data_IF_967869314697
#
_entry.id   IF_967869314697
#
_cell.length_a   1.000
_cell.length_b   1.000
_cell.length_c   1.000
_cell.angle_alpha   90.00
_cell.angle_beta   90.00
_cell.angle_gamma   90.00
#
_symmetry.space_group_name_H-M   'P 1'
#
loop_
_entity.id
_entity.type
_entity.pdbx_description
1 polymer ?
#
# COMPACT_ATOMS: atom_id res chain seq x y z
N UNK A 1 23.38 -42.62 2.65
CA UNK A 1 22.08 -43.03 2.54
C UNK A 1 22.18 -42.18 1.13
N UNK A 2 21.15 -43.44 0.22
CA UNK A 2 21.47 -43.34 -1.10
C UNK A 2 21.20 -42.19 -1.90
N UNK A 3 21.86 -41.74 -2.73
CA UNK A 3 21.80 -40.98 -4.43
C UNK A 3 20.65 -41.51 -4.83
N UNK A 4 19.81 -41.04 -5.25
CA UNK A 4 18.71 -40.71 -6.18
C UNK A 4 19.19 -40.05 -7.38
N UNK A 5 19.63 -41.07 -8.91
CA UNK A 5 19.81 -40.63 -9.63
C UNK A 5 18.47 -40.42 -10.30
N UNK A 6 17.93 -39.23 -10.96
CA UNK A 6 16.62 -39.05 -11.81
C UNK A 6 16.77 -39.19 -13.13
N UNK A 7 15.86 -40.72 -13.47
CA UNK A 7 16.24 -40.80 -14.92
C UNK A 7 15.92 -39.63 -15.80
N UNK A 8 16.47 -39.56 -16.70
CA UNK A 8 16.54 -38.51 -17.64
C UNK A 8 15.43 -38.88 -18.74
N UNK A 9 14.41 -39.07 -18.48
CA UNK A 9 13.02 -39.13 -20.06
C UNK A 9 12.87 -37.87 -20.72
N UNK A 10 13.36 -38.02 -22.08
CA UNK A 10 13.19 -36.90 -22.77
C UNK A 10 11.76 -36.57 -23.03
N UNK A 11 11.05 -35.98 -22.62
CA UNK A 11 9.86 -35.45 -22.98
C UNK A 11 9.46 -34.77 -24.15
N UNK A 12 9.13 -35.02 -25.10
CA UNK A 12 9.20 -34.34 -26.65
C UNK A 12 7.39 -34.03 -26.27
N UNK A 13 7.10 -32.78 -26.33
CA UNK A 13 6.01 -32.13 -27.46
C UNK A 13 4.99 -31.03 -26.80
N UNK A 14 4.88 -31.09 -25.36
CA UNK A 14 4.10 -30.16 -25.09
C UNK A 14 4.27 -29.40 -23.40
N UNK A 15 4.69 -27.60 -23.65
CA UNK A 15 4.77 -27.03 -22.79
C UNK A 15 3.89 -27.13 -21.47
N UNK A 16 3.94 -27.79 -21.07
CA UNK A 16 3.49 -27.65 -19.51
C UNK A 16 2.53 -25.98 -18.92
N UNK A 17 1.69 -26.07 -18.78
CA UNK A 17 0.67 -24.40 -18.52
C UNK A 17 0.76 -24.27 -17.37
N UNK A 18 1.35 -22.93 -17.15
CA UNK A 18 1.84 -22.26 -15.76
C UNK A 18 0.08 -21.46 -15.71
N UNK A 19 -0.70 -21.71 -14.73
CA UNK A 19 -1.89 -21.14 -14.35
C UNK A 19 -2.27 -20.57 -13.72
N UNK A 20 -2.50 -19.05 -13.14
CA UNK A 20 -2.51 -18.40 -12.11
C UNK A 20 -1.56 -19.14 -11.22
N UNK A 21 -0.17 -19.05 -11.27
CA UNK A 21 0.95 -19.23 -10.52
C UNK A 21 2.30 -18.42 -11.22
N UNK A 22 2.16 -17.58 -11.50
CA UNK A 22 3.49 -16.87 -11.71
C UNK A 22 3.78 -15.56 -10.62
N UNK A 23 4.40 -14.62 -11.42
CA UNK A 23 4.86 -13.34 -11.41
C UNK A 23 5.28 -12.17 -12.20
N UNK A 24 4.47 -11.04 -12.82
CA UNK A 24 4.65 -10.27 -13.64
C UNK A 24 5.33 -9.35 -12.97
N UNK A 25 6.05 -8.69 -13.78
CA UNK A 25 7.16 -7.66 -13.26
C UNK A 25 7.41 -6.35 -14.35
N UNK A 26 7.08 -5.11 -13.75
CA UNK A 26 6.73 -4.17 -14.88
C UNK A 26 7.69 -2.98 -14.32
N UNK A 27 8.78 -2.60 -15.84
CA UNK A 27 9.98 -1.73 -15.53
C UNK A 27 9.82 -0.93 -16.36
N UNK A 28 9.55 0.29 -15.96
CA UNK A 28 8.98 1.54 -16.41
C UNK A 28 10.19 2.85 -15.97
N UNK A 29 9.82 3.95 -16.63
CA UNK A 29 10.26 4.88 -15.98
C UNK A 29 9.49 5.81 -15.19
N UNK A 30 9.98 6.19 -14.17
CA UNK A 30 9.28 6.71 -12.30
C UNK A 30 8.44 7.75 -13.39
N UNK A 31 7.36 8.50 -12.94
CA UNK A 31 6.85 9.51 -13.52
C UNK A 31 6.23 9.55 -15.15
N UNK A 32 5.78 7.97 -15.44
CA UNK A 32 5.70 7.25 -16.18
C UNK A 32 3.85 7.39 -16.73
N UNK A 33 3.21 7.81 -15.42
CA UNK A 33 1.65 6.93 -15.33
C UNK A 33 1.79 5.77 -15.21
N UNK A 34 2.61 4.58 -15.08
CA UNK A 34 3.04 3.32 -15.34
C UNK A 34 2.09 2.73 -13.62
N UNK A 35 1.87 3.31 -12.68
CA UNK A 35 1.27 2.99 -11.57
C UNK A 35 -0.25 2.94 -11.81
N UNK A 36 -0.74 3.88 -12.11
CA UNK A 36 -2.35 3.25 -12.64
C UNK A 36 -2.46 2.27 -13.66
N UNK A 37 -1.63 2.35 -14.86
CA UNK A 37 -2.23 0.79 -15.48
C UNK A 37 -1.96 -0.51 -14.93
N UNK A 38 -0.32 -0.61 -14.05
CA UNK A 38 0.03 -1.56 -13.47
C UNK A 38 -1.70 -2.02 -11.87
N UNK A 39 -2.28 -0.83 -11.32
CA UNK A 39 -3.03 -1.20 -10.87
C UNK A 39 -4.67 -1.46 -11.45
N UNK A 40 -4.61 -1.24 -12.61
CA UNK A 40 -5.67 -1.47 -14.01
C UNK A 40 -5.32 -3.01 -14.15
N UNK A 41 -4.31 -3.62 -14.65
CA UNK A 41 -4.04 -5.14 -14.58
C UNK A 41 -4.28 -5.45 -13.13
N UNK A 42 -3.82 -5.69 -12.42
CA UNK A 42 -3.88 -6.38 -11.10
C UNK A 42 -5.62 -6.36 -10.07
N UNK A 43 -5.87 -5.16 -10.55
CA UNK A 43 -7.33 -5.16 -10.50
C UNK A 43 -8.50 -6.05 -11.49
N UNK A 44 -7.94 -5.92 -12.85
CA UNK A 44 -8.70 -6.50 -13.47
C UNK A 44 -8.28 -8.65 -12.97
N UNK A 45 -7.30 -8.55 -13.09
CA UNK A 45 -6.83 -9.98 -12.05
C UNK A 45 -7.81 -10.25 -11.42
N UNK A 46 -7.83 -9.74 -9.96
CA UNK A 46 -8.60 -9.50 -8.89
C UNK A 46 -10.00 -9.89 -9.19
N UNK A 47 -10.57 -9.23 -10.14
CA UNK A 47 -12.18 -9.05 -10.73
C UNK A 47 -12.29 -10.66 -11.40
N UNK A 48 -11.11 -11.25 -11.68
CA UNK A 48 -11.24 -12.41 -12.38
C UNK A 48 -11.44 -13.87 -11.40
N UNK A 49 -11.51 -13.38 -10.07
CA UNK A 49 -11.17 -14.44 -8.91
C UNK A 49 -10.24 -14.65 -8.29
N UNK A 50 -9.09 -14.11 -9.14
CA UNK A 50 -7.90 -14.64 -8.53
C UNK A 50 -6.87 -14.01 -7.69
N UNK A 51 -6.16 -14.83 -7.02
CA UNK A 51 -5.64 -14.32 -5.63
C UNK A 51 -4.41 -13.44 -6.01
N UNK A 52 -4.42 -12.26 -5.70
CA UNK A 52 -2.81 -11.26 -6.42
C UNK A 52 -3.23 -10.48 -5.10
N UNK A 53 -1.11 -9.53 -5.64
CA UNK A 53 -0.82 -8.74 -4.85
C UNK A 53 -0.26 -8.24 -6.00
N UNK A 54 -0.11 -6.69 -5.57
CA UNK A 54 0.99 -5.24 -6.37
C UNK A 54 1.86 -4.86 -4.99
N UNK A 55 2.68 -4.96 -5.67
CA UNK A 55 4.08 -4.16 -4.98
C UNK A 55 4.74 -3.28 -6.11
N UNK A 56 4.76 -2.13 -5.23
CA UNK A 56 5.86 -0.46 -5.96
C UNK A 56 7.00 -0.48 -5.22
N UNK A 57 7.97 -0.65 -6.12
CA UNK A 57 9.41 -0.27 -5.97
C UNK A 57 10.00 0.98 -6.73
N UNK A 58 10.04 1.63 -5.96
CA UNK A 58 10.45 3.07 -6.55
C UNK A 58 11.64 3.73 -5.71
N UNK A 59 12.22 4.32 -6.72
CA UNK A 59 13.36 5.59 -6.39
C UNK A 59 13.11 6.69 -5.12
N UNK A 60 13.81 7.00 -4.45
CA UNK A 60 13.21 8.16 -3.68
C UNK A 60 13.91 9.70 -4.76
N UNK A 61 12.95 9.52 -5.71
CA UNK A 61 13.42 10.31 -6.75
C UNK A 61 12.12 10.63 -7.39
N UNK A 62 11.13 12.30 -8.07
CA UNK A 62 10.80 12.43 -8.31
C UNK A 62 9.62 11.95 -9.58
N UNK A 63 10.84 11.92 -10.87
CA UNK A 63 10.68 11.37 -11.84
C UNK A 63 12.12 10.69 -12.81
N UNK A 64 11.99 10.49 -14.34
CA UNK A 64 12.90 9.91 -14.63
C UNK A 64 14.07 8.60 -14.70
N UNK A 65 13.94 8.01 -12.58
CA UNK A 65 14.65 6.91 -12.36
C UNK A 65 13.93 6.04 -13.17
N UNK A 66 14.79 4.50 -12.99
CA UNK A 66 13.62 3.23 -13.08
C UNK A 66 13.02 2.71 -12.16
N UNK A 67 11.70 2.41 -12.43
CA UNK A 67 10.57 1.68 -11.28
C UNK A 67 9.93 0.31 -12.06
N UNK A 68 10.21 -0.02 -10.59
CA UNK A 68 9.41 -1.42 -11.01
C UNK A 68 8.53 -1.96 -10.25
N UNK A 69 7.29 -2.20 -10.86
CA UNK A 69 6.23 -3.02 -10.06
C UNK A 69 5.67 -4.33 -10.14
N UNK A 70 6.02 -4.90 -8.95
CA UNK A 70 5.25 -6.50 -9.59
C UNK A 70 3.97 -7.09 -9.25
N UNK A 71 3.57 -7.83 -9.71
CA UNK A 71 1.96 -8.55 -9.81
C UNK A 71 2.47 -9.53 -9.70
N UNK A 72 2.03 -10.26 -7.97
CA UNK A 72 1.99 -11.88 -8.05
C UNK A 72 0.70 -12.42 -7.92
N UNK A 73 0.59 -13.48 -9.09
CA UNK A 73 -0.35 -14.21 -9.59
C UNK A 73 -0.15 -15.69 -8.27
N UNK A 74 -1.18 -16.03 -7.47
CA UNK A 74 -1.03 -17.49 -6.99
C UNK A 74 -2.59 -17.65 -6.42
N UNK A 75 -3.27 -18.91 -7.19
CA UNK A 75 -4.26 -19.38 -7.39
C UNK A 75 -4.60 -19.83 -5.47
N UNK A 76 -3.33 -20.14 -5.08
CA UNK A 76 -4.13 -20.76 -3.59
C UNK A 76 -3.86 -19.81 -2.52
N UNK A 77 -3.56 -18.49 -2.85
CA UNK A 77 -3.06 -17.26 -2.05
C UNK A 77 -2.04 -17.34 -1.51
N UNK A 78 -0.72 -17.58 -2.02
CA UNK A 78 0.60 -17.28 -1.68
C UNK A 78 1.22 -16.00 -2.84
N UNK A 79 0.60 -14.63 -2.31
CA UNK A 79 0.57 -13.07 -2.58
C UNK A 79 2.10 -13.06 -2.23
N UNK A 80 2.93 -13.42 -1.78
CA UNK A 80 4.20 -13.05 -1.30
C UNK A 80 5.02 -12.98 -2.78
N UNK A 81 6.46 -12.04 -2.88
CA UNK A 81 7.11 -11.62 -3.87
C UNK A 81 7.53 -12.84 -4.08
N UNK A 82 7.92 -13.23 -5.35
CA UNK A 82 8.80 -14.59 -5.78
C UNK A 82 10.22 -13.71 -6.47
N UNK A 83 11.57 -14.41 -6.05
CA UNK A 83 12.51 -13.73 -6.96
C UNK A 83 12.32 -14.17 -8.40
N UNK A 84 11.89 -14.91 -8.39
CA UNK A 84 11.73 -15.19 -9.86
C UNK A 84 10.98 -14.57 -10.89
N UNK A 85 11.23 -14.29 -11.88
CA UNK A 85 10.29 -13.17 -12.97
C UNK A 85 9.98 -13.94 -13.77
N UNK A 86 8.74 -14.26 -14.10
CA UNK A 86 7.91 -14.92 -15.00
C UNK A 86 7.60 -14.16 -16.91
N UNK A 87 7.48 -12.79 -16.55
CA UNK A 87 6.76 -11.85 -17.53
C UNK A 87 7.15 -10.70 -17.44
N UNK A 88 8.25 -10.78 -17.52
CA UNK A 88 8.56 -8.82 -17.87
C UNK A 88 8.21 -7.95 -19.16
N UNK A 89 7.54 -6.87 -18.51
CA UNK A 89 7.11 -5.64 -19.36
C UNK A 89 8.76 -4.19 -19.13
N UNK A 90 9.35 -4.53 -20.16
CA UNK A 90 10.40 -4.00 -20.20
C UNK A 90 10.13 -2.46 -20.90
N UNK A 91 9.99 -1.34 -19.89
CA UNK A 91 9.39 -0.38 -20.88
C UNK A 91 10.51 1.03 -20.67
N UNK A 92 11.61 0.56 -19.91
CA UNK A 92 13.05 1.24 -19.35
C UNK A 92 14.11 1.10 -20.18
N UNK A 93 14.35 1.62 -21.24
CA UNK A 93 15.62 1.89 -21.68
C UNK A 93 17.10 1.46 -21.03
N UNK A 94 17.05 2.80 -19.45
CA UNK A 94 18.01 2.39 -19.07
C UNK A 94 18.04 0.50 -18.01
N UNK A 95 17.43 0.13 -17.88
CA UNK A 95 17.36 -0.99 -17.13
C UNK A 95 17.14 -2.19 -18.34
N UNK A 96 16.65 -2.31 -19.40
CA UNK A 96 15.94 -3.11 -20.31
C UNK A 96 16.56 -4.02 -19.97
N UNK A 97 18.03 -4.41 -20.91
CA UNK A 97 18.89 -5.08 -20.85
C UNK A 97 19.77 -5.65 -20.06
N UNK A 98 19.69 -5.50 -18.53
CA UNK A 98 20.22 -5.93 -17.06
C UNK A 98 18.67 -6.60 -17.03
N UNK A 99 17.68 -5.86 -16.91
CA UNK A 99 16.50 -6.72 -16.70
C UNK A 99 16.19 -7.79 -17.54
N UNK A 100 16.66 -7.96 -18.22
CA UNK A 100 16.70 -9.40 -19.63
C UNK A 100 17.29 -10.34 -19.28
N UNK A 101 18.33 -10.04 -18.98
CA UNK A 101 19.57 -10.46 -17.95
C UNK A 101 19.19 -11.81 -16.97
N UNK A 102 18.19 -11.12 -16.32
CA UNK A 102 17.91 -11.19 -14.67
C UNK A 102 16.62 -12.58 -14.72
N UNK A 103 16.55 -12.86 -15.91
CA UNK A 103 15.07 -13.77 -16.21
C UNK A 103 15.47 -15.36 -16.38
N UNK A 104 14.79 -15.87 -15.59
CA UNK A 104 15.15 -17.13 -15.93
C UNK A 104 14.75 -17.69 -17.04
N UNK A 105 15.20 -18.64 -17.59
CA UNK A 105 15.09 -20.11 -18.80
C UNK A 105 13.36 -20.38 -18.94
N UNK A 106 12.92 -19.43 -20.40
CA UNK A 106 11.38 -19.71 -20.41
C UNK A 106 10.62 -18.96 -19.68
N UNK A 107 11.42 -17.56 -19.63
CA UNK A 107 10.35 -16.50 -18.84
C UNK A 107 10.26 -15.47 -20.36
N UNK A 108 9.20 -14.84 -20.41
CA UNK A 108 8.64 -13.98 -21.16
C UNK A 108 9.03 -12.36 -21.32
N UNK A 109 9.61 -12.09 -22.20
CA UNK A 109 9.95 -10.35 -22.21
C UNK A 109 8.88 -9.80 -23.49
N UNK A 110 8.06 -8.76 -22.78
CA UNK A 110 7.09 -8.24 -23.62
C UNK A 110 8.05 -6.37 -23.94
N UNK A 111 8.33 -6.34 -24.94
CA UNK A 111 8.93 -4.67 -24.75
C UNK A 111 8.81 -4.39 -26.31
N UNK A 112 8.89 -2.48 -26.21
CA UNK A 112 9.39 -1.77 -27.53
C UNK A 112 10.28 -2.65 -28.43
N UNK A 113 9.84 -2.94 -29.71
CA UNK A 113 10.57 -2.72 -31.14
C UNK A 113 11.80 -2.14 -30.64
N UNK A 114 11.74 -0.78 -30.50
CA UNK A 114 13.43 0.15 -30.53
C UNK A 114 13.92 -0.61 -29.78
N UNK A 115 14.15 -1.17 -29.07
CA UNK A 115 14.58 -1.74 -27.73
C UNK A 115 15.72 -3.03 -28.25
N UNK A 116 15.30 -3.90 -29.72
CA UNK A 116 16.00 -4.53 -29.46
C UNK A 116 16.57 -6.03 -29.00
N UNK A 117 15.37 -6.17 -27.59
CA UNK A 117 15.70 -7.02 -26.71
C UNK A 117 16.20 -8.73 -26.94
N UNK A 118 14.87 -8.90 -27.95
CA UNK A 118 15.08 -9.56 -28.55
C UNK A 118 16.58 -10.95 -29.09
N UNK A 119 17.32 -9.88 -29.50
CA UNK A 119 18.89 -10.40 -29.13
C UNK A 119 19.70 -11.00 -28.02
N UNK A 120 19.39 -10.39 -26.97
CA UNK A 120 19.89 -10.78 -25.54
C UNK A 120 20.41 -12.18 -24.76
N UNK A 121 19.00 -12.26 -25.27
CA UNK A 121 18.74 -14.34 -24.90
C UNK A 121 18.02 -14.65 -25.86
N UNK A 122 17.74 -15.75 -26.60
CA UNK A 122 17.28 -16.82 -27.09
C UNK A 122 16.33 -17.93 -26.33
N UNK A 123 16.95 -18.15 -24.49
CA UNK A 123 16.51 -19.06 -24.05
C UNK A 123 14.83 -17.74 -23.33
N UNK A 124 14.73 -17.10 -23.71
CA UNK A 124 13.75 -15.72 -23.52
C UNK A 124 12.22 -16.07 -24.37
N UNK A 125 11.21 -16.24 -24.15
CA UNK A 125 10.57 -15.49 -25.21
C UNK A 125 9.89 -14.20 -25.32
N UNK A 126 10.35 -13.71 -26.55
CA UNK A 126 10.44 -12.45 -26.83
C UNK A 126 8.98 -11.93 -27.68
N UNK A 127 8.59 -10.41 -26.87
CA UNK A 127 7.20 -10.44 -27.40
C UNK A 127 7.54 -8.73 -28.12
N UNK A 128 7.96 -8.21 -29.23
CA UNK A 128 8.36 -7.01 -29.48
C UNK A 128 7.21 -6.41 -29.99
N UNK A 129 6.65 -4.78 -29.60
CA UNK A 129 5.35 -4.13 -29.46
C UNK A 129 5.39 -2.65 -30.32
N UNK A 130 5.23 -2.65 -31.78
CA UNK A 130 5.48 -1.21 -31.70
C UNK A 130 4.97 -0.19 -31.31
N UNK A 131 5.34 0.31 -29.62
CA UNK A 131 3.97 0.57 -29.02
C UNK A 131 3.61 2.69 -28.93
N UNK A 132 4.89 2.92 -29.60
CA UNK A 132 4.94 4.65 -30.31
C UNK A 132 3.70 4.75 -30.98
N UNK A 133 3.75 3.25 -32.56
CA UNK A 133 2.89 3.27 -33.27
C UNK A 133 1.47 2.95 -33.09
N UNK A 134 0.71 2.12 -31.93
CA UNK A 134 -0.01 2.06 -31.20
C UNK A 134 -0.59 3.46 -30.40
N UNK A 135 0.21 3.75 -29.76
CA UNK A 135 -0.33 5.32 -29.06
C UNK A 135 -0.55 6.29 -29.96
N UNK A 136 -0.09 6.56 -31.20
CA UNK A 136 -0.24 7.35 -32.43
C UNK A 136 -1.64 7.28 -32.50
N UNK A 137 -1.78 5.54 -32.79
CA UNK A 137 -3.17 5.31 -33.01
C UNK A 137 -4.07 6.02 -32.01
N UNK A 138 -4.11 5.58 -30.85
CA UNK A 138 -4.97 6.23 -29.37
C UNK A 138 -5.24 7.77 -29.19
N UNK A 139 -4.25 8.36 -29.89
CA UNK A 139 -4.76 9.89 -29.71
C UNK A 139 -3.13 10.71 -30.26
N UNK A 140 -4.38 11.82 -30.98
CA UNK A 140 -3.20 12.86 -31.89
C UNK A 140 -2.13 13.59 -30.60
N UNK A 141 -2.50 13.90 -29.47
CA UNK A 141 -2.17 14.78 -28.24
C UNK A 141 -0.41 14.18 -27.79
N UNK A 142 0.50 14.15 -27.80
CA UNK A 142 1.61 13.92 -27.69
C UNK A 142 1.96 13.59 -26.41
N UNK A 143 1.59 14.73 -25.69
CA UNK A 143 1.69 14.64 -23.61
C UNK A 143 1.12 13.17 -23.45
N UNK A 144 -0.14 12.78 -23.95
CA UNK A 144 -1.01 11.26 -23.45
C UNK A 144 -0.36 10.19 -23.86
N UNK A 145 0.16 10.53 -24.97
CA UNK A 145 0.84 9.43 -25.68
C UNK A 145 1.57 8.53 -24.73
N UNK A 146 2.68 9.43 -23.92
CA UNK A 146 3.38 8.52 -22.83
C UNK A 146 2.39 7.76 -22.16
N UNK A 147 1.45 8.22 -21.81
CA UNK A 147 0.37 7.78 -20.39
C UNK A 147 -0.22 6.63 -21.24
N UNK A 148 -0.57 6.63 -21.94
CA UNK A 148 -1.42 5.38 -23.16
C UNK A 148 -0.97 4.57 -23.68
N UNK A 149 0.44 4.79 -23.66
CA UNK A 149 1.29 3.42 -23.67
C UNK A 149 1.43 3.03 -22.99
N UNK A 150 1.50 3.06 -21.56
CA UNK A 150 1.31 1.88 -20.61
C UNK A 150 -0.16 1.31 -20.40
N UNK A 151 -1.21 1.86 -20.68
CA UNK A 151 -2.44 1.14 -21.14
C UNK A 151 -2.37 0.08 -22.23
N UNK A 152 -1.70 0.91 -23.34
CA UNK A 152 -1.20 -0.85 -24.87
C UNK A 152 -0.70 -1.86 -23.70
N UNK A 153 0.05 -1.61 -23.28
CA UNK A 153 0.27 -2.95 -22.69
C UNK A 153 0.02 -3.91 -21.73
N UNK A 154 -1.13 -2.73 -21.10
CA UNK A 154 -2.08 -3.96 -20.35
C UNK A 154 -3.41 -4.64 -21.43
N UNK A 155 -3.63 -4.09 -22.16
CA UNK A 155 -4.34 -4.47 -23.40
C UNK A 155 -3.52 -5.67 -23.99
N UNK A 156 -2.14 -5.32 -24.32
CA UNK A 156 -1.08 -6.49 -24.89
C UNK A 156 -1.33 -7.57 -23.70
N UNK A 157 -0.83 -7.22 -22.59
CA UNK A 157 -0.96 -8.64 -21.31
C UNK A 157 -2.14 -9.23 -21.38
N UNK A 158 -3.37 -8.57 -21.73
CA UNK A 158 -4.79 -8.73 -21.58
C UNK A 158 -5.21 -10.01 -22.57
N UNK A 159 -4.57 -9.88 -23.94
CA UNK A 159 -4.67 -11.46 -24.60
C UNK A 159 -3.83 -11.70 -24.14
N UNK A 160 -2.60 -11.73 -23.93
CA UNK A 160 -1.25 -12.78 -23.84
C UNK A 160 -1.80 -13.54 -22.56
N UNK A 161 -2.38 -13.28 -21.33
CA UNK A 161 -2.28 -14.00 -20.67
C UNK A 161 -4.26 -13.94 -20.12
N UNK A 162 -4.62 -13.86 -21.28
CA UNK A 162 -6.35 -14.42 -21.05
C UNK A 162 -6.91 -13.48 -19.94
N UNK A 163 -6.30 -12.30 -19.87
CA UNK A 163 -6.97 -11.54 -19.51
C UNK A 163 -8.89 -10.78 -19.76
N UNK A 164 -10.00 -11.35 -19.30
CA UNK A 164 -11.09 -10.82 -20.21
C UNK A 164 -11.25 -9.31 -19.97
N UNK A 165 -11.49 -9.01 -21.30
CA UNK A 165 -11.55 -7.21 -21.53
C UNK A 165 -12.34 -6.43 -20.86
N UNK A 166 -13.72 -7.18 -20.70
CA UNK A 166 -14.84 -6.52 -19.77
C UNK A 166 -13.90 -6.09 -18.44
N UNK A 167 -13.42 -7.20 -17.57
CA UNK A 167 -12.88 -6.90 -16.84
C UNK A 167 -11.55 -5.76 -16.49
N UNK A 168 -10.39 -5.52 -17.85
CA UNK A 168 -10.07 -4.30 -18.10
C UNK A 168 -10.96 -2.91 -18.12
N UNK A 169 -12.19 -3.31 -18.67
CA UNK A 169 -12.65 -1.71 -18.34
C UNK A 169 -13.41 -1.41 -17.52
N UNK A 170 -13.58 -2.33 -16.74
CA UNK A 170 -14.21 -2.07 -15.59
C UNK A 170 -13.13 -1.30 -14.34
N UNK A 171 -12.09 -2.01 -14.57
CA UNK A 171 -10.64 -1.52 -13.63
C UNK A 171 -10.12 -0.41 -14.18
N UNK A 172 -10.51 -0.20 -15.81
CA UNK A 172 -10.22 1.34 -16.04
C UNK A 172 -10.95 2.16 -15.24
N UNK A 173 -12.48 2.50 -15.28
CA UNK A 173 -13.90 3.13 -15.47
C UNK A 173 -13.51 3.17 -13.55
N UNK A 174 -13.05 2.55 -13.14
CA UNK A 174 -12.74 2.64 -11.50
C UNK A 174 -11.72 3.73 -10.89
N UNK A 175 -10.59 2.96 -11.66
CA UNK A 175 -9.55 3.88 -11.44
C UNK A 175 -9.25 5.45 -12.31
N UNK A 176 -10.13 5.60 -12.58
CA UNK A 176 -10.68 7.22 -13.25
C UNK A 176 -11.96 7.38 -13.33
N UNK A 177 -12.74 6.98 -12.00
CA UNK A 177 -13.73 7.45 -11.56
C UNK A 177 -13.93 8.88 -11.70
N UNK A 178 -15.34 9.30 -12.15
CA UNK A 178 -15.54 10.97 -11.95
C UNK A 178 -14.33 11.56 -13.53
N UNK A 179 -13.90 10.92 -14.37
CA UNK A 179 -13.46 11.56 -15.40
C UNK A 179 -13.45 10.92 -16.89
N UNK A 180 -14.76 10.89 -17.01
CA UNK A 180 -15.24 10.16 -18.60
C UNK A 180 -14.34 9.88 -19.29
N UNK A 181 -13.85 11.55 -20.24
CA UNK A 181 -12.82 11.29 -21.12
C UNK A 181 -11.51 11.05 -21.08
N UNK A 182 -11.19 10.59 -19.44
CA UNK A 182 -10.02 9.61 -19.45
C UNK A 182 -10.92 8.32 -19.47
N UNK A 183 -11.52 7.72 -19.45
CA UNK A 183 -12.04 6.71 -19.07
C UNK A 183 -12.14 6.00 -20.48
N UNK A 184 -12.75 7.17 -21.80
CA UNK A 184 -12.86 6.22 -22.93
C UNK A 184 -11.89 6.03 -23.32
N UNK A 185 -10.50 6.95 -23.10
CA UNK A 185 -9.61 6.95 -23.99
C UNK A 185 -8.18 5.71 -23.25
N UNK A 186 -8.40 5.65 -22.02
CA UNK A 186 -7.76 4.47 -21.82
C UNK A 186 -8.71 3.09 -21.81
N UNK A 187 -9.98 2.78 -22.41
CA UNK A 187 -10.72 1.84 -22.80
C UNK A 187 -9.91 1.55 -24.17
N UNK A 188 -9.67 2.45 -24.99
CA UNK A 188 -9.63 2.85 -26.07
C UNK A 188 -8.24 2.36 -26.24
N UNK A 189 -6.80 3.22 -25.54
CA UNK A 189 -5.97 2.30 -25.60
C UNK A 189 -5.50 0.66 -25.48
N UNK A 190 -6.30 0.55 -24.68
CA UNK A 190 -6.42 -1.07 -24.33
C UNK A 190 -6.70 -1.78 -25.15
N UNK A 191 -7.98 -1.80 -25.70
CA UNK A 191 -8.64 -2.40 -26.86
C UNK A 191 -7.29 -2.34 -28.01
N UNK A 192 -6.92 -1.19 -28.50
CA UNK A 192 -5.76 -1.21 -29.63
C UNK A 192 -5.06 -1.84 -29.02
N UNK A 193 -4.18 -2.15 -27.77
CA UNK A 193 -3.11 -3.10 -27.99
C UNK A 193 -3.63 -4.20 -27.68
N UNK A 194 -4.97 -5.16 -27.23
CA UNK A 194 -5.25 -6.17 -27.30
C UNK A 194 -5.23 -6.93 -28.86
N UNK A 195 -5.98 -5.88 -29.74
CA UNK A 195 -6.45 -6.51 -30.83
C UNK A 195 -5.10 -6.61 -31.73
N UNK A 196 -4.26 -5.41 -30.91
CA UNK A 196 -2.75 -5.52 -32.27
C UNK A 196 -2.06 -7.17 -31.75
N UNK A 197 -2.03 -7.79 -30.61
CA UNK A 197 -1.76 -8.50 -30.14
C UNK A 197 -2.24 -9.74 -30.68
N UNK A 198 -3.62 -9.64 -31.09
CA UNK A 198 -4.43 -10.94 -31.10
C UNK A 198 -3.87 -11.18 -32.81
N UNK A 199 -3.89 -10.15 -33.61
CA UNK A 199 -3.73 -10.04 -35.16
C UNK A 199 -2.13 -10.50 -35.45
N UNK A 200 -1.05 -10.20 -34.29
CA UNK A 200 0.26 -9.95 -34.65
C UNK A 200 1.36 -10.86 -33.95
N UNK A 201 0.45 -11.23 -32.54
CA UNK A 201 1.56 -11.99 -31.99
C UNK A 201 1.16 -13.45 -31.85
N UNK A 202 2.00 -14.86 -32.07
CA UNK A 202 1.70 -15.98 -31.91
C UNK A 202 2.33 -16.67 -30.29
N UNK A 203 0.93 -16.96 -29.76
CA UNK A 203 1.16 -17.18 -27.88
C UNK A 203 1.93 -18.63 -28.06
N UNK A 204 3.04 -18.56 -27.76
CA UNK A 204 4.33 -20.10 -27.23
C UNK A 204 5.10 -19.86 -26.40
N UNK A 205 3.95 -19.13 -24.94
CA UNK A 205 4.38 -19.54 -23.77
C UNK A 205 3.38 -20.04 -22.85
N UNK A 206 4.44 -20.33 -21.91
CA UNK A 206 2.62 -21.14 -20.97
C UNK A 206 2.37 -20.74 -19.60
N UNK A 207 2.52 -19.20 -19.66
CA UNK A 207 1.93 -18.57 -19.18
C UNK A 207 0.25 -18.04 -19.70
N UNK A 208 -0.72 -18.59 -18.04
CA UNK A 208 -1.94 -17.91 -18.75
C UNK A 208 -2.97 -17.46 -17.15
N UNK A 209 -3.68 -16.95 -16.90
CA UNK A 209 -4.80 -16.77 -16.29
C UNK A 209 -6.09 -17.27 -16.42
N UNK A 210 -6.88 -17.76 -15.20
CA UNK A 210 -7.95 -18.79 -15.61
C UNK A 210 -8.81 -18.16 -14.70
N UNK A 211 -10.05 -17.64 -14.88
CA UNK A 211 -11.38 -17.15 -14.10
C UNK A 211 -11.22 -18.04 -12.72
N UNK A 212 -11.87 -17.83 -11.64
CA UNK A 212 -11.85 -18.08 -10.20
C UNK A 212 -12.50 -17.16 -9.53
N UNK A 213 -13.23 -17.84 -8.15
CA UNK A 213 -14.23 -17.07 -7.59
C UNK A 213 -13.49 -16.77 -6.28
N UNK A 214 -12.07 -16.69 -5.26
CA UNK A 214 -11.45 -17.13 -4.49
C UNK A 214 -11.34 -15.59 -4.19
N UNK A 215 -11.68 -14.45 -5.00
CA UNK A 215 -11.82 -13.38 -4.26
C UNK A 215 -12.82 -12.14 -4.21
N UNK A 216 -14.05 -13.37 -4.41
CA UNK A 216 -15.31 -13.20 -3.97
C UNK A 216 -15.70 -12.39 -2.59
N UNK A 217 -16.01 -10.96 -2.90
CA UNK A 217 -16.65 -10.72 -1.39
C UNK A 217 -15.02 -9.58 -0.83
N UNK A 218 -13.83 -10.10 -1.60
CA UNK A 218 -13.01 -9.23 -0.82
C UNK A 218 -12.77 -8.03 -1.27
N UNK A 219 -11.76 -7.07 -1.01
CA UNK A 219 -11.82 -5.97 -1.21
C UNK A 219 -9.95 -6.14 -1.71
N UNK A 220 -9.65 -4.78 -2.13
CA UNK A 220 -8.25 -4.58 -2.58
C UNK A 220 -7.26 -2.76 -1.77
N UNK A 221 -6.85 -2.88 -0.83
CA UNK A 221 -6.66 -2.02 0.08
C UNK A 221 -4.95 -2.07 0.58
N UNK A 222 -4.30 -1.06 0.51
CA UNK A 222 -3.10 -0.70 1.21
C UNK A 222 -3.19 -0.19 3.33
N UNK A 223 -1.87 -0.68 3.58
CA UNK A 223 -1.72 -0.75 5.11
C UNK A 223 -2.60 0.56 5.43
N UNK A 224 -2.05 2.07 4.70
CA UNK A 224 -2.19 2.95 5.37
C UNK A 224 -3.85 3.25 5.42
N UNK A 225 -4.32 2.90 4.15
CA UNK A 225 -5.88 3.41 3.77
C UNK A 225 -6.24 2.53 4.98
N UNK A 226 -6.37 0.96 5.14
CA UNK A 226 -6.89 0.78 6.27
C UNK A 226 -6.94 0.98 7.85
N UNK A 227 -5.68 1.49 7.95
CA UNK A 227 -5.32 2.40 8.78
C UNK A 227 -6.20 3.86 9.03
N UNK A 228 -6.17 3.91 8.14
CA UNK A 228 -7.09 5.34 8.21
C UNK A 228 -8.15 5.02 8.32
N UNK A 229 -8.97 4.35 7.77
CA UNK A 229 -10.55 3.59 8.37
C UNK A 229 -10.46 3.76 9.56
N UNK A 230 -9.90 2.51 10.07
CA UNK A 230 -9.36 2.44 11.62
C UNK A 230 -9.47 3.37 12.67
N UNK A 231 -8.95 4.70 12.29
CA UNK A 231 -8.35 5.85 12.76
C UNK A 231 -9.38 6.57 12.74
N UNK A 232 -10.48 6.85 11.82
CA UNK A 232 -11.95 7.40 11.28
C UNK A 232 -13.00 6.61 12.48
N UNK A 233 -13.13 5.16 12.10
CA UNK A 233 -14.02 4.55 13.07
C UNK A 233 -13.67 4.21 14.96
N UNK A 234 -12.29 4.37 15.00
CA UNK A 234 -11.85 4.62 16.50
C UNK A 234 -12.26 5.86 16.99
N UNK A 235 -13.14 7.08 16.38
CA UNK A 235 -13.32 8.66 16.64
C UNK A 235 -12.56 9.12 16.76
N UNK A 236 -10.99 8.81 16.13
CA UNK A 236 -10.12 10.24 15.83
C UNK A 236 -10.88 11.46 15.73
N UNK A 237 -10.17 12.95 16.20
CA UNK A 237 -10.93 14.20 16.52
C UNK A 237 -9.92 15.22 15.94
N UNK A 238 -8.43 14.57 16.51
CA UNK A 238 -7.65 15.94 16.00
C UNK A 238 -5.97 14.93 15.58
N UNK A 239 -5.97 14.90 14.39
CA UNK A 239 -4.55 14.78 13.82
C UNK A 239 -3.71 15.80 13.36
N UNK A 240 -2.65 15.56 13.87
CA UNK A 240 -1.40 16.83 13.40
C UNK A 240 0.02 15.81 12.95
N UNK A 241 0.68 16.00 12.17
CA UNK A 241 1.49 15.13 11.24
C UNK A 241 2.52 16.61 10.33
N UNK A 242 3.45 15.70 10.14
CA UNK A 242 4.60 16.30 8.99
C UNK A 242 4.93 14.94 7.67
N UNK A 243 4.71 16.04 6.66
CA UNK A 243 4.76 14.64 5.82
C UNK A 243 6.69 14.28 5.76
N UNK A 244 6.70 12.17 5.65
CA UNK A 244 7.75 11.67 5.25
C UNK A 244 6.92 10.91 4.72
N UNK A 245 7.89 10.04 3.96
CA UNK A 245 7.58 8.41 3.28
C UNK A 245 7.62 7.45 4.28
N UNK A 246 7.52 6.43 4.08
CA UNK A 246 5.89 6.18 3.71
C UNK A 246 4.17 6.95 4.85
N UNK A 247 5.00 7.49 5.30
CA UNK A 247 3.79 7.85 6.52
C UNK A 247 2.77 8.80 6.06
N UNK A 248 3.00 9.57 5.27
CA UNK A 248 2.40 10.61 4.15
C UNK A 248 0.65 10.11 4.30
N UNK A 249 0.51 8.93 3.23
CA UNK A 249 -0.88 8.84 2.49
C UNK A 249 -1.46 8.17 3.68
N UNK A 250 -1.24 7.61 4.79
CA UNK A 250 -2.28 7.69 6.28
C UNK A 250 -3.04 8.93 6.34
N UNK A 251 -2.26 9.80 6.99
CA UNK A 251 -2.95 11.20 6.67
C UNK A 251 -3.76 11.78 5.89
N UNK A 252 -3.09 11.94 4.48
CA UNK A 252 -3.87 11.99 2.94
C UNK A 252 -4.87 11.41 3.15
N UNK A 253 -5.16 9.97 3.18
CA UNK A 253 -6.59 8.95 2.66
C UNK A 253 -7.57 8.99 4.49
N UNK A 254 -7.11 9.71 5.46
CA UNK A 254 -7.90 9.88 6.86
C UNK A 254 -8.59 10.99 6.75
N UNK A 255 -7.79 12.42 5.84
CA UNK A 255 -8.31 13.71 5.40
C UNK A 255 -9.28 13.21 4.02
N UNK A 256 -9.20 12.44 3.29
CA UNK A 256 -10.53 12.20 2.48
C UNK A 256 -11.61 11.63 3.01
N UNK A 257 -11.70 10.36 3.51
CA UNK A 257 -12.51 10.51 4.58
C UNK A 257 -12.96 10.73 5.33
N UNK A 258 -12.46 11.31 6.07
CA UNK A 258 -12.91 12.91 7.26
C UNK A 258 -13.78 13.27 6.64
N UNK A 259 -13.36 13.90 5.18
CA UNK A 259 -14.27 15.11 4.60
C UNK A 259 -15.40 14.34 4.06
N UNK A 260 -15.66 13.18 3.58
CA UNK A 260 -16.89 12.71 3.09
C UNK A 260 -17.97 12.26 4.49
N UNK A 261 -16.94 11.80 5.38
CA UNK A 261 -17.76 11.11 6.29
C UNK A 261 -18.31 11.93 7.73
N UNK A 262 -17.00 12.47 7.92
CA UNK A 262 -16.84 13.41 9.62
C UNK A 262 -17.71 15.04 9.42
N UNK A 263 -18.83 15.43 8.71
CA UNK A 263 -19.25 16.83 8.38
C UNK A 263 -20.32 16.62 9.13
N UNK A 264 -21.12 17.07 10.42
CA UNK A 264 -22.51 17.29 11.20
C UNK A 264 -23.42 17.76 9.89
N UNK A 265 -24.77 17.59 10.68
CA UNK A 265 -25.77 18.36 10.08
C UNK A 265 -26.04 19.57 9.62
N UNK A 266 -25.14 20.43 10.31
CA UNK A 266 -25.07 21.77 9.60
C UNK A 266 -23.52 22.06 8.92
N UNK A 267 -23.14 21.13 8.63
CA UNK A 267 -22.08 20.73 7.66
C UNK A 267 -20.63 21.22 7.88
N UNK A 268 -20.10 21.20 9.65
CA UNK A 268 -19.40 21.55 10.19
C UNK A 268 -18.46 20.49 10.65
N UNK A 269 -17.28 20.48 10.46
CA UNK A 269 -16.14 19.21 10.81
C UNK A 269 -16.19 19.10 12.14
N UNK A 270 -16.44 17.45 12.69
CA UNK A 270 -16.40 17.02 13.97
C UNK A 270 -14.72 16.88 13.76
N UNK A 271 -13.69 17.09 13.33
CA UNK A 271 -12.15 16.39 13.91
C UNK A 271 -11.69 18.26 13.09
N UNK A 272 -10.05 17.99 13.25
CA UNK A 272 -9.43 18.69 13.36
C UNK A 272 -8.27 18.06 12.50
N UNK A 273 -7.41 18.59 11.14
CA UNK A 273 -6.47 18.37 11.36
C UNK A 273 -5.31 19.34 10.69
N UNK A 274 -3.96 19.45 11.37
CA UNK A 274 -2.78 20.11 10.98
C UNK A 274 -1.45 19.32 10.23
N UNK A 275 -1.50 20.11 9.33
CA UNK A 275 -0.11 19.64 8.81
C UNK A 275 0.78 20.89 9.75
N UNK A 276 1.85 20.44 10.44
CA UNK A 276 3.04 20.76 11.21
C UNK A 276 3.92 21.09 10.45
N UNK A 277 5.01 21.75 11.14
CA UNK A 277 6.17 22.68 10.51
C UNK A 277 6.85 21.08 10.51
N UNK A 278 7.39 20.78 11.52
CA UNK A 278 8.13 19.75 11.54
C UNK A 278 7.22 18.23 12.71
N UNK A 279 8.09 17.13 12.89
CA UNK A 279 7.64 16.17 13.70
C UNK A 279 7.14 16.58 15.22
N UNK A 280 8.23 17.48 15.34
CA UNK A 280 8.44 18.21 17.41
C UNK A 280 7.08 18.66 17.23
N UNK A 281 6.61 19.48 16.36
CA UNK A 281 5.34 20.68 16.35
C UNK A 281 3.83 19.71 16.63
N UNK A 282 4.01 18.48 15.61
CA UNK A 282 3.09 17.48 15.12
C UNK A 282 3.01 16.73 16.74
N UNK A 283 3.69 16.25 17.35
CA UNK A 283 3.40 15.01 18.45
C UNK A 283 2.97 15.97 19.37
N UNK A 284 3.46 17.37 19.82
CA UNK A 284 3.13 18.48 20.75
C UNK A 284 1.51 18.57 20.61
N UNK A 285 1.40 19.16 19.48
CA UNK A 285 -0.20 19.52 19.11
C UNK A 285 -1.02 18.01 19.50
N UNK A 286 -0.24 16.81 19.05
CA UNK A 286 -1.45 15.35 19.34
C UNK A 286 -1.60 15.38 21.05
N UNK A 287 -0.25 15.79 21.25
CA UNK A 287 -0.59 15.78 23.43
C UNK A 287 -1.23 16.45 23.74
N UNK A 288 -1.36 17.63 23.31
CA UNK A 288 -2.32 18.72 22.93
C UNK A 288 -3.72 18.82 23.70
N UNK A 289 -4.19 17.97 22.05
CA UNK A 289 -5.35 17.73 22.10
C UNK A 289 -5.79 16.39 22.99
N UNK A 290 -5.02 15.24 22.91
CA UNK A 290 -5.06 14.42 24.22
C UNK A 290 -5.08 14.60 25.29
N UNK A 291 -4.21 15.86 25.92
CA UNK A 291 -4.93 16.53 27.21
C UNK A 291 -6.20 17.31 27.22
N UNK A 292 -6.75 17.66 26.46
CA UNK A 292 -7.83 18.62 26.19
C UNK A 292 -9.06 17.31 26.05
N UNK A 293 -8.95 15.78 26.04
CA UNK A 293 -10.13 15.17 26.40
C UNK A 293 -9.88 14.46 24.76
N UNK A 294 -9.60 15.12 23.81
CA UNK A 294 -9.46 14.15 21.99
C UNK A 294 -9.04 13.36 22.15
N UNK A 295 -9.32 12.25 20.94
CA UNK A 295 -8.70 11.08 20.72
C UNK A 295 -7.67 11.00 19.46
N UNK A 296 -6.72 11.91 19.32
CA UNK A 296 -5.88 12.04 18.93
C UNK A 296 -4.63 11.82 18.35
N UNK A 297 -3.69 11.58 17.01
CA UNK A 297 -2.93 11.00 16.77
C UNK A 297 -1.90 11.83 16.26
N UNK A 298 -0.69 11.21 15.49
CA UNK A 298 0.32 11.23 14.51
C UNK A 298 0.55 10.20 13.67
N UNK A 299 1.26 10.57 12.60
CA UNK A 299 1.79 9.69 11.85
C UNK A 299 3.17 9.97 11.17
N UNK A 300 4.24 9.43 11.21
CA UNK A 300 5.41 9.23 11.00
C UNK A 300 6.24 7.98 10.71
N UNK A 301 7.58 8.05 10.31
CA UNK A 301 8.60 6.90 10.23
C UNK A 301 9.46 7.06 11.53
N UNK A 302 10.43 6.39 11.23
CA UNK A 302 12.00 6.23 12.36
C UNK A 302 12.76 7.52 12.47
N UNK A 303 13.23 8.09 11.60
CA UNK A 303 13.56 9.86 11.38
C UNK A 303 12.67 10.65 12.34
N UNK A 304 11.40 10.76 12.28
CA UNK A 304 10.21 11.56 13.04
C UNK A 304 9.87 11.21 14.15
N UNK A 305 10.05 9.74 14.64
CA UNK A 305 9.90 8.81 15.88
C UNK A 305 11.35 9.51 16.70
N UNK A 306 12.58 10.06 16.26
CA UNK A 306 13.69 10.39 16.73
C UNK A 306 13.33 11.52 17.02
N UNK A 307 12.98 12.83 16.52
CA UNK A 307 12.44 13.73 16.95
C UNK A 307 11.39 13.75 17.61
N UNK A 308 10.07 13.11 18.03
CA UNK A 308 9.40 13.05 18.75
C UNK A 308 9.73 12.40 20.12
N UNK A 309 11.08 12.08 20.19
CA UNK A 309 11.29 11.41 21.76
C UNK A 309 11.29 12.35 22.79
N UNK A 310 11.40 13.23 22.59
CA UNK A 310 11.46 14.43 24.10
C UNK A 310 10.15 14.06 24.73
N UNK A 311 8.89 14.98 23.27
CA UNK A 311 7.49 14.97 23.71
C UNK A 311 6.64 13.57 24.03
N UNK A 312 7.21 12.57 23.49
CA UNK A 312 6.68 11.35 23.72
C UNK A 312 7.07 10.88 25.07
N UNK A 313 8.22 11.16 25.55
CA UNK A 313 8.63 11.20 27.26
C UNK A 313 7.83 11.96 28.20
N UNK A 314 7.66 13.39 27.77
CA UNK A 314 6.40 13.86 28.06
C UNK A 314 4.76 13.55 28.12
N UNK A 315 4.93 12.60 27.47
CA UNK A 315 3.17 12.29 27.06
C UNK A 315 3.11 11.12 28.04
N UNK A 316 4.61 10.61 27.99
CA UNK A 316 4.11 9.24 29.27
C UNK A 316 4.44 9.94 30.72
N UNK A 317 5.54 10.64 30.58
CA UNK A 317 5.03 11.21 32.28
C UNK A 317 3.67 11.77 32.92
N UNK A 318 3.35 12.58 31.77
CA UNK A 318 2.48 13.00 32.18
C UNK A 318 0.95 12.78 32.24
N UNK A 319 0.93 11.39 31.74
CA UNK A 319 -0.17 10.46 31.50
C UNK A 319 -1.37 10.81 30.34
N UNK A 320 -0.85 11.23 28.91
CA UNK A 320 -1.80 11.43 27.73
C UNK A 320 -1.93 10.28 26.85
N UNK A 321 -2.92 10.44 26.80
CA UNK A 321 -3.43 9.28 25.67
C UNK A 321 -3.33 9.94 24.38
N UNK A 322 -2.64 9.43 23.36
CA UNK A 322 -2.33 9.34 21.93
C UNK A 322 -1.61 8.45 21.13
N UNK A 323 -2.31 8.52 19.86
CA UNK A 323 -1.69 7.34 18.87
C UNK A 323 -0.40 8.11 18.38
N UNK A 324 0.41 7.27 18.36
CA UNK A 324 1.43 6.91 17.09
C UNK A 324 1.70 6.46 16.30
N UNK A 325 1.77 6.54 14.87
CA UNK A 325 2.02 5.63 13.91
C UNK A 325 3.37 5.86 13.52
N UNK A 326 4.24 4.52 13.72
CA UNK A 326 5.46 4.37 13.13
C UNK A 326 5.05 3.44 11.73
N UNK A 327 5.23 4.38 10.79
CA UNK A 327 5.08 3.29 8.97
C UNK A 327 6.86 3.27 8.95
N UNK A 328 7.39 1.95 9.31
CA UNK A 328 8.93 2.02 9.40
C UNK A 328 9.50 2.23 7.84
N UNK A 329 11.23 2.42 7.92
CA UNK A 329 11.12 2.00 6.23
C UNK A 329 13.11 1.44 6.64
N UNK A 330 13.60 1.50 5.79
CA UNK A 330 15.33 1.38 6.22
C UNK A 330 15.68 2.63 6.78
N UNK A 331 16.62 2.65 7.85
CA UNK A 331 17.00 3.51 8.56
C UNK A 331 18.97 3.09 8.33
N UNK A 332 19.54 3.50 9.26
CA UNK A 332 19.71 4.46 10.11
C UNK A 332 19.77 6.25 9.70
N UNK A 333 19.23 6.87 10.17
CA UNK A 333 19.21 8.76 9.49
C UNK A 333 18.40 8.60 8.57
N UNK A 334 18.69 9.07 7.08
CA UNK A 334 17.98 9.23 6.38
C UNK A 334 17.14 7.81 6.02
N UNK A 335 18.76 6.93 5.74
CA UNK A 335 18.33 5.66 5.07
C UNK A 335 18.16 5.31 3.82
N UNK A 336 17.35 4.43 3.65
CA UNK A 336 16.63 4.53 2.22
C UNK A 336 14.96 4.56 1.86
N UNK A 337 14.69 5.81 1.82
CA UNK A 337 13.03 6.31 1.84
C UNK A 337 11.70 5.45 1.55
N UNK A 338 12.32 5.18 0.31
CA UNK A 338 11.04 3.62 -0.61
C UNK A 338 11.69 2.59 -0.13
N UNK A 339 12.38 1.93 0.62
CA UNK A 339 12.45 0.45 0.95
C UNK A 339 12.14 0.21 2.29
N UNK A 340 11.48 -0.93 2.74
CA UNK A 340 11.09 -1.56 3.82
C UNK A 340 11.68 -1.93 4.95
N UNK A 341 11.77 -2.06 5.88
CA UNK A 341 12.28 -2.41 7.50
C UNK A 341 11.66 -2.24 7.96
N UNK A 342 11.45 -3.26 9.35
CA UNK A 342 11.34 -3.26 10.38
C UNK A 342 12.12 -3.17 11.99
N UNK A 343 13.15 -2.10 11.93
CA UNK A 343 14.47 -1.76 12.79
C UNK A 343 14.26 -0.86 13.62
N UNK A 344 12.31 -0.44 14.28
CA UNK A 344 12.41 0.64 14.98
C UNK A 344 12.00 -0.04 16.09
N UNK A 345 11.37 -1.26 16.00
CA UNK A 345 11.07 -1.59 17.59
C UNK A 345 11.50 -1.19 18.38
N UNK A 346 12.56 -1.82 19.08
CA UNK A 346 13.70 -1.81 20.10
C UNK A 346 13.81 -0.16 20.45
N UNK A 347 14.10 0.52 19.86
CA UNK A 347 14.71 1.69 20.01
C UNK A 347 12.53 3.16 20.13
N UNK A 348 11.80 2.24 19.47
CA UNK A 348 10.57 2.49 20.18
C UNK A 348 9.98 2.18 21.29
N UNK A 349 10.15 1.26 21.61
CA UNK A 349 9.76 0.63 23.00
C UNK A 349 10.55 1.20 23.91
N UNK A 350 11.25 1.47 23.80
CA UNK A 350 12.39 2.37 25.19
C UNK A 350 12.61 3.94 24.92
N UNK A 351 11.34 4.59 23.72
CA UNK A 351 11.94 5.78 23.20
C UNK A 351 11.35 7.08 24.34
N UNK A 352 12.69 7.89 24.47
CA UNK A 352 12.75 8.77 25.13
C UNK A 352 14.05 8.52 26.43
N UNK A 353 14.02 9.37 27.56
CA UNK A 353 14.95 9.16 28.55
C UNK A 353 14.55 8.75 29.83
N UNK A 354 15.22 8.42 30.85
CA UNK A 354 14.37 7.52 31.35
C UNK A 354 13.89 6.24 31.70
N UNK A 355 13.20 5.69 32.17
CA UNK A 355 12.45 4.39 32.69
C UNK A 355 10.99 4.38 31.80
N UNK A 356 10.93 4.63 30.56
CA UNK A 356 9.78 4.39 29.26
C UNK A 356 9.91 3.01 28.94
N UNK A 357 8.71 2.50 29.08
CA UNK A 357 8.13 1.37 28.27
C UNK A 357 6.59 1.37 27.68
N UNK A 358 6.96 2.11 26.22
CA UNK A 358 5.77 1.89 25.16
C UNK A 358 4.67 0.68 25.06
N UNK A 359 3.64 0.75 25.09
CA UNK A 359 2.45 -0.35 24.49
C UNK A 359 2.68 0.04 22.95
N UNK A 360 3.33 -1.25 22.11
CA UNK A 360 3.44 -1.20 20.88
C UNK A 360 2.65 -2.28 19.79
N UNK A 361 1.63 -1.85 19.42
CA UNK A 361 0.52 -3.42 18.06
C UNK A 361 1.31 -2.82 16.97
N UNK A 362 1.65 -4.15 16.67
CA UNK A 362 2.54 -4.78 15.27
C UNK A 362 1.55 -5.62 14.20
N UNK A 363 0.71 -4.44 13.36
CA UNK A 363 -0.36 -5.25 12.61
C UNK A 363 0.62 -6.21 11.64
N UNK A 364 0.38 -7.54 10.97
CA UNK A 364 0.82 -8.57 10.30
C UNK A 364 0.29 -8.29 8.95
N UNK A 365 -1.22 -7.67 8.94
CA UNK A 365 -2.02 -7.58 7.71
C UNK A 365 -2.29 -6.28 7.94
N UNK A 366 -3.36 -5.98 7.00
CA UNK A 366 -4.30 -4.93 6.27
C UNK A 366 -5.73 -4.88 7.37
N UNK A 367 -5.84 -5.92 7.35
CA UNK A 367 -7.29 -6.37 8.51
C UNK A 367 -6.78 -5.90 9.79
N UNK A 368 -5.38 -6.08 10.43
CA UNK A 368 -4.79 -6.04 11.77
C UNK A 368 -4.62 -3.98 11.42
N UNK A 369 -4.29 -3.56 10.48
CA UNK A 369 -3.72 -2.22 10.14
C UNK A 369 -5.42 -1.46 10.38
N UNK A 370 -6.43 -1.99 10.41
CA UNK A 370 -7.56 -1.36 10.57
C UNK A 370 -8.10 -1.99 12.18
N UNK A 371 -7.65 -3.30 12.88
CA UNK A 371 -8.35 -3.75 13.38
C UNK A 371 -7.37 -2.75 14.89
N UNK A 372 -6.02 -2.77 14.68
CA UNK A 372 -5.01 -2.41 15.69
C UNK A 372 -4.73 -0.84 15.61
N UNK A 373 -5.46 -0.14 14.68
CA UNK A 373 -5.67 1.51 14.74
C UNK A 373 -6.69 1.82 15.68
N UNK A 374 -7.63 0.93 15.35
CA UNK A 374 -9.35 0.88 16.80
C UNK A 374 -8.92 0.64 18.09
N UNK A 375 -7.99 -0.36 18.15
CA UNK A 375 -7.58 -0.98 19.35
C UNK A 375 -6.00 0.24 20.14
N UNK A 376 -5.58 0.59 19.56
CA UNK A 376 -4.28 1.61 19.93
C UNK A 376 -5.38 3.11 20.45
N UNK A 377 -6.76 3.21 20.22
CA UNK A 377 -6.78 4.68 20.93
C UNK A 377 -7.60 4.57 21.86
N UNK A 378 -8.12 2.85 22.35
CA UNK A 378 -8.71 2.13 22.89
C UNK A 378 -7.75 2.14 24.38
N UNK A 379 -6.76 1.52 23.77
CA UNK A 379 -5.73 0.83 24.62
C UNK A 379 -4.55 2.50 25.37
N UNK A 380 -5.07 3.61 24.22
CA UNK A 380 -4.06 4.44 24.90
C UNK A 380 -4.79 5.25 25.84
N UNK A 381 -6.27 5.60 25.57
CA UNK A 381 -7.37 5.89 26.60
C UNK A 381 -7.41 5.27 27.82
N UNK A 382 -7.09 3.75 28.13
CA UNK A 382 -7.27 3.13 29.02
C UNK A 382 -6.28 3.16 29.70
N UNK A 383 -5.15 3.18 29.61
CA UNK A 383 -3.44 3.26 30.29
C UNK A 383 -3.26 4.42 30.35
N UNK A 384 -3.52 5.68 29.34
CA UNK A 384 -3.61 7.17 29.71
C UNK A 384 -1.98 6.78 29.32
N UNK A 385 -1.48 6.63 27.78
CA UNK A 385 -0.33 6.86 27.52
C UNK A 385 -0.18 6.99 26.03
N UNK A 386 0.82 7.46 25.59
CA UNK A 386 1.07 6.98 24.32
C UNK A 386 1.29 6.10 23.64
N UNK A 387 0.25 5.76 22.73
CA UNK A 387 0.72 4.03 22.16
C UNK A 387 0.79 4.12 20.57
N UNK A 388 1.52 3.12 20.39
CA UNK A 388 2.64 3.01 19.24
C UNK A 388 1.50 1.78 18.14
N UNK A 389 1.30 2.38 16.71
CA UNK A 389 1.45 1.10 16.04
C UNK A 389 2.63 1.02 15.16
N UNK A 390 3.06 -0.15 14.97
CA UNK A 390 4.19 -0.39 14.02
C UNK A 390 4.10 -0.91 13.10
N UNK A 391 3.69 -0.28 11.36
CA UNK A 391 3.92 -0.87 10.57
C UNK A 391 5.06 -0.73 9.64
N UNK A 392 4.71 -1.39 8.51
CA UNK A 392 6.02 -1.40 7.91
C UNK A 392 5.71 -0.69 6.11
N UNK A 393 6.68 0.09 5.32
CA UNK A 393 6.22 0.45 3.97
C UNK A 393 5.54 -0.83 3.07
N UNK A 394 6.41 -1.79 3.47
CA UNK A 394 5.91 -2.54 2.15
C UNK A 394 4.50 -3.05 2.45
N UNK A 395 3.46 -3.11 4.06
CA UNK A 395 2.00 -2.87 4.60
C UNK A 395 1.68 -2.16 4.18
N UNK A 396 2.12 -0.44 4.38
CA UNK A 396 1.85 0.90 4.21
C UNK A 396 1.77 1.15 2.87
N UNK A 397 1.91 0.80 2.06
CA UNK A 397 2.23 1.77 0.35
C UNK A 397 1.74 0.16 -0.57
N UNK A 398 1.58 -0.87 -0.55
CA UNK A 398 1.57 -1.90 -1.50
C UNK A 398 -0.10 -2.21 -1.18
N UNK A 399 -0.63 -2.68 -2.99
CA UNK A 399 -2.09 -3.36 -2.40
C UNK A 399 -1.96 -4.98 -2.26
N UNK A 400 -2.48 -5.09 -1.20
CA UNK A 400 -3.51 -6.17 -0.86
C UNK A 400 -4.67 -6.51 -0.87
N UNK A 401 -4.88 -8.15 -0.87
CA UNK A 401 -6.38 -8.66 -1.07
C UNK A 401 -6.96 -8.59 0.71
N UNK A 402 -7.82 -8.17 1.07
CA UNK A 402 -8.16 -8.28 2.71
C UNK A 402 -9.93 -8.66 2.68
N UNK A 403 -10.35 -9.22 3.38
CA UNK A 403 -11.65 -9.08 3.30
C UNK A 403 -11.74 -8.16 3.87
N UNK A 404 -13.54 -7.41 3.52
CA UNK A 404 -14.13 -6.33 4.13
C UNK A 404 -14.28 -5.92 5.64
N UNK A 405 -13.41 -5.07 6.20
CA UNK A 405 -13.82 -4.24 7.74
C UNK A 405 -14.77 -4.25 8.31
N UNK A 406 -15.11 -5.37 9.30
CA UNK A 406 -16.35 -5.13 10.28
C UNK A 406 -16.49 -3.93 10.73
N UNK A 407 -17.34 -3.31 10.75
CA UNK A 407 -17.87 -1.96 11.71
C UNK A 407 -17.80 -2.63 12.99
N UNK A 408 -16.70 -1.64 13.79
CA UNK A 408 -16.85 -1.64 15.51
C UNK A 408 -18.22 -1.80 15.73
N UNK A 409 -18.32 -2.86 17.04
CA UNK A 409 -19.68 -3.27 17.57
C UNK A 409 -20.19 -2.41 18.70
N UNK A 410 -18.44 -2.44 19.57
CA UNK A 410 -18.46 -1.87 21.18
C UNK A 410 -18.06 -0.42 21.08
N UNK A 411 -18.98 0.51 21.99
CA UNK A 411 -18.70 1.53 22.07
C UNK A 411 -16.89 2.13 22.82
N UNK A 412 -16.28 3.14 22.46
CA UNK A 412 -15.21 3.50 22.84
C UNK A 412 -14.97 3.03 24.24
N UNK A 413 -13.57 2.87 24.20
CA UNK A 413 -13.27 2.84 25.71
C UNK A 413 -12.48 4.03 25.93
N UNK A 414 -13.38 4.99 26.85
CA UNK A 414 -12.35 6.21 27.28
C UNK A 414 -11.90 5.79 28.27
N UNK A 415 -11.80 4.61 28.99
CA UNK A 415 -10.99 4.38 30.18
C UNK A 415 -11.70 5.20 31.25
N UNK A 416 -10.89 5.94 32.35
CA UNK A 416 -11.06 6.27 33.92
C UNK A 416 -11.96 7.99 33.25
N UNK A 417 -12.57 7.98 33.06
CA UNK A 417 -13.11 9.39 32.86
C UNK A 417 -14.35 9.94 33.47
N UNK A 418 -13.83 11.03 34.06
CA UNK A 418 -14.91 11.83 35.03
C UNK A 418 -15.88 12.46 34.19
N UNK A 419 -17.16 13.35 34.32
CA UNK A 419 -18.04 13.70 33.70
C UNK A 419 -18.34 15.08 34.95
N UNK A 420 -19.12 16.26 34.13
CA UNK A 420 -19.61 17.10 35.16
C UNK A 420 -20.08 16.65 36.35
N UNK A 421 -21.09 15.82 36.42
CA UNK A 421 -21.70 15.48 37.07
C UNK A 421 -21.09 14.64 38.68
N UNK A 422 -19.93 13.90 38.59
CA UNK A 422 -19.08 13.54 39.11
C UNK A 422 -18.30 14.28 39.57
N UNK A 423 -17.62 15.08 39.01
CA UNK A 423 -16.68 16.36 40.01
C UNK A 423 -17.74 17.22 40.50
N UNK A 424 -19.02 17.82 40.18
CA UNK A 424 -19.45 17.87 41.61
C UNK A 424 -19.90 17.16 42.56
N UNK A 425 -20.38 15.96 42.24
CA UNK A 425 -20.30 14.96 43.86
C UNK A 425 -19.15 14.85 44.48
N UNK A 426 -18.00 14.51 43.46
CA UNK A 426 -16.49 14.27 44.30
C UNK A 426 -15.97 15.51 44.89
N UNK A 427 -16.80 16.78 44.50
CA UNK A 427 -16.00 18.21 45.20
C UNK A 427 -14.61 18.58 45.29
N UNK A 428 -13.83 17.53 44.56
CA UNK A 428 -12.64 18.39 43.98
C UNK A 428 -12.26 17.21 42.60
N UNK A 429 -11.13 17.49 42.05
CA UNK A 429 -10.23 16.83 41.30
C UNK A 429 -8.75 16.55 41.67
N UNK A 430 -8.13 15.54 41.53
CA UNK A 430 -6.78 15.48 41.49
C UNK A 430 -6.00 14.16 40.82
N UNK A 431 -5.43 14.74 39.25
CA UNK A 431 -5.18 14.24 38.05
C UNK A 431 -4.72 13.09 38.26
N UNK A 432 -3.43 12.80 39.30
CA UNK A 432 -2.91 11.84 39.52
C UNK A 432 -3.41 11.01 40.86
N UNK A 433 -4.21 10.83 41.45
CA UNK A 433 -4.99 10.34 42.87
C UNK A 433 -5.27 9.00 42.02
N UNK A 434 -4.25 8.49 42.54
CA UNK A 434 -4.78 6.60 42.36
C UNK A 434 -5.55 5.86 43.67
N UNK A 435 -7.20 5.84 43.08
CA UNK A 435 -7.77 5.44 44.61
C UNK A 435 -8.32 4.46 44.49
N UNK A 436 -8.25 3.23 42.98
CA UNK A 436 -8.07 2.22 43.28
C UNK A 436 -6.78 1.16 43.36
N UNK A 437 -5.78 1.18 43.57
CA UNK A 437 -4.83 0.89 43.42
C UNK A 437 -3.98 0.03 42.46
N UNK A 438 -4.59 0.57 40.84
CA UNK A 438 -4.17 -0.40 39.93
C UNK A 438 -3.24 0.59 39.00
N UNK A 439 -2.83 1.67 39.87
CA UNK A 439 -1.94 2.35 39.09
C UNK A 439 -2.50 3.56 37.87
N UNK A 440 -3.62 3.58 37.72
CA UNK A 440 -4.66 4.21 36.39
C UNK A 440 -5.39 5.30 37.39
N UNK A 441 -5.19 6.65 37.65
CA UNK A 441 -5.94 7.90 38.04
C UNK A 441 -6.94 7.97 37.18
N UNK A 442 -8.02 8.62 37.52
CA UNK A 442 -9.37 9.07 37.10
C UNK A 442 -8.94 10.69 36.49
N UNK A 443 -9.71 11.10 34.95
CA UNK A 443 -9.00 11.93 34.71
C UNK A 443 -10.07 13.13 33.86
#
# INVERSE_FOLDING_TARGET
>A
MKTLAANSTEKTGKKEQIVNDFQIHVATVNGSGSQSSNTVLMRAIFQMGIPVSGKNLFPSNIMGLPTWFTIRVNKDGYVARTPKVHVLVAMNPQTAVEDVKELSPGAVCVSPVELNLDKIRDDVKHYQIPFSELANQATENIKLRKLLTNIIYVGVLGHLLDVAQEEIEIAIARQFEGKEKAIELNVNAARIGREWAKENLEKDDPYKLSRMDKTKGKIIIDGNGAAAIGCMFAGVSFVAWYPITPSSSLCEQLIDYMEEFRIDEEGRRTYAVVQAEDELAAVGMALGAGWAGARSMTSTSGPGISLMSEFTGYGYFAEIPTVIFDVQRVGPSTGLPTRTSQGDLISTYFLSHGDTKHPILLPASVEECYEFSVKAFDMAERLQTPVFVLTDLDLAMNNWMAEPFEYPKEPFDRGKVLNAEDLERLGGFARYKDVDGDGIPYR
#
